data_IF_294274587256
#
_entry.id   IF_294274587256
#
_cell.length_a   1.000
_cell.length_b   1.000
_cell.length_c   1.000
_cell.angle_alpha   90.00
_cell.angle_beta   90.00
_cell.angle_gamma   90.00
#
_symmetry.space_group_name_H-M   'P 1'
#
loop_
_entity.id
_entity.type
_entity.pdbx_description
1 polymer ?
#
# COMPACT_ATOMS: atom_id res chain seq x y z
N UNK A 1 14.74 -20.03 -12.12
CA UNK A 1 13.97 -18.30 -12.08
C UNK A 1 13.38 -18.27 -12.98
N UNK A 2 12.83 -18.87 -14.42
CA UNK A 2 11.45 -18.84 -14.94
C UNK A 2 10.48 -19.18 -14.66
N UNK A 3 10.01 -19.83 -13.45
CA UNK A 3 8.62 -20.11 -13.16
C UNK A 3 8.27 -19.23 -11.84
N UNK A 4 9.46 -18.66 -11.20
CA UNK A 4 8.77 -17.65 -10.46
C UNK A 4 8.53 -16.35 -11.39
N UNK A 5 8.73 -15.59 -12.34
CA UNK A 5 8.51 -14.93 -13.02
C UNK A 5 6.57 -15.19 -13.88
N UNK A 6 7.04 -16.47 -14.26
CA UNK A 6 5.16 -17.13 -14.49
C UNK A 6 4.74 -16.28 -13.58
N UNK A 7 4.76 -17.03 -12.15
CA UNK A 7 3.89 -17.00 -10.81
C UNK A 7 3.28 -15.46 -10.65
N UNK A 8 4.78 -14.51 -10.63
CA UNK A 8 4.62 -13.40 -10.92
C UNK A 8 3.89 -12.56 -11.48
N UNK A 9 3.71 -12.54 -12.96
CA UNK A 9 2.71 -12.51 -14.14
C UNK A 9 1.33 -12.94 -14.46
N UNK A 10 1.33 -13.97 -13.69
CA UNK A 10 0.15 -14.79 -13.11
C UNK A 10 -1.10 -13.78 -12.26
N UNK A 11 -0.60 -13.35 -10.82
CA UNK A 11 -0.83 -12.83 -10.06
C UNK A 11 -0.90 -10.85 -10.40
N UNK A 12 0.06 -10.36 -11.43
CA UNK A 12 -0.41 -9.18 -11.70
C UNK A 12 -1.46 -9.15 -12.73
N UNK A 13 -1.86 -10.14 -13.83
CA UNK A 13 -3.21 -10.52 -14.49
C UNK A 13 -4.40 -10.19 -13.49
N UNK A 14 -4.34 -10.82 -12.16
CA UNK A 14 -5.12 -10.86 -11.29
C UNK A 14 -5.94 -9.45 -10.65
N UNK A 15 -4.42 -8.72 -10.45
CA UNK A 15 -4.21 -7.42 -9.75
C UNK A 15 -5.18 -6.53 -11.36
N UNK A 16 -4.60 -7.24 -12.08
CA UNK A 16 -5.45 -6.08 -13.85
C UNK A 16 -7.45 -6.27 -13.63
N UNK A 17 -7.67 -6.97 -12.91
CA UNK A 17 -9.07 -7.44 -13.41
C UNK A 17 -9.81 -6.58 -12.32
N UNK A 18 -9.02 -5.51 -11.16
CA UNK A 18 -9.99 -5.15 -10.46
C UNK A 18 -9.40 -3.09 -10.23
N UNK A 19 -9.61 -3.18 -11.34
CA UNK A 19 -8.71 -2.26 -12.25
C UNK A 19 -9.17 -0.69 -11.53
N UNK A 20 -10.73 -0.33 -11.52
CA UNK A 20 -10.98 0.19 -10.25
C UNK A 20 -10.59 0.68 -9.26
N UNK A 21 -10.61 -0.39 -8.58
CA UNK A 21 -10.31 -0.55 -7.32
C UNK A 21 -8.46 0.08 -6.75
N UNK A 22 -7.45 -0.92 -8.08
CA UNK A 22 -6.51 -0.29 -7.70
C UNK A 22 -6.09 0.94 -8.65
N UNK A 23 -6.79 1.82 -9.36
CA UNK A 23 -6.79 2.71 -9.70
C UNK A 23 -6.95 4.29 -8.72
N UNK A 24 -8.16 3.86 -7.94
CA UNK A 24 -8.21 4.50 -6.49
C UNK A 24 -7.61 4.32 -4.88
N UNK A 25 -6.78 3.46 -5.51
CA UNK A 25 -5.44 3.21 -4.25
C UNK A 25 -4.19 3.64 -4.37
N UNK A 26 -3.53 3.86 -5.96
CA UNK A 26 -2.83 4.76 -6.58
C UNK A 26 -3.38 5.95 -6.48
N UNK A 27 -4.58 6.20 -6.95
CA UNK A 27 -4.67 7.98 -6.38
C UNK A 27 -4.63 8.69 -5.18
N UNK A 28 -5.22 7.30 -4.15
CA UNK A 28 -4.75 7.86 -2.90
C UNK A 28 -3.45 8.00 -2.40
N UNK A 29 -2.90 7.19 -3.27
CA UNK A 29 -1.09 7.24 -2.60
C UNK A 29 -0.33 8.37 -3.43
N UNK A 30 -0.96 8.77 -4.34
CA UNK A 30 -0.37 10.60 -5.01
C UNK A 30 -0.77 11.23 -4.09
N UNK A 31 -1.70 11.63 -3.49
CA UNK A 31 -2.75 12.26 -2.55
C UNK A 31 -1.81 12.82 -1.39
N UNK A 32 -1.76 11.45 -0.84
CA UNK A 32 -0.96 10.96 0.48
C UNK A 32 0.37 11.32 0.64
N UNK A 33 1.32 10.96 -0.93
CA UNK A 33 2.70 11.30 -0.76
C UNK A 33 2.36 13.30 -0.82
N UNK A 34 2.18 13.51 -1.81
CA UNK A 34 1.59 15.71 -1.90
C UNK A 34 1.35 15.80 -0.31
N UNK A 35 -0.11 15.50 0.66
CA UNK A 35 0.40 15.77 1.84
C UNK A 35 1.55 15.72 2.58
N UNK A 36 2.24 14.89 2.35
CA UNK A 36 3.67 14.40 3.05
C UNK A 36 4.87 15.28 2.54
N UNK A 37 4.56 15.66 1.42
CA UNK A 37 5.57 16.85 0.88
C UNK A 37 5.31 18.30 1.21
N UNK A 38 3.76 18.59 1.67
CA UNK A 38 3.34 19.98 2.14
C UNK A 38 3.65 19.95 3.64
N UNK A 39 3.79 18.89 3.93
CA UNK A 39 3.94 19.16 5.55
C UNK A 39 5.42 19.10 5.55
N UNK A 40 6.31 18.42 4.89
CA UNK A 40 7.64 18.88 4.80
C UNK A 40 8.03 20.36 4.43
N UNK A 41 7.59 20.58 3.53
CA UNK A 41 7.19 22.25 3.18
C UNK A 41 6.84 23.32 3.80
N UNK A 42 6.17 23.12 4.88
CA UNK A 42 6.00 23.97 6.24
C UNK A 42 6.57 23.89 7.17
N UNK A 43 8.02 23.17 6.90
CA UNK A 43 8.29 23.26 8.33
C UNK A 43 9.58 24.43 7.89
N UNK A 44 9.92 25.08 7.40
CA UNK A 44 10.44 26.47 6.17
C UNK A 44 9.91 27.62 6.92
N UNK A 45 8.44 27.29 6.58
CA UNK A 45 7.77 29.07 7.02
C UNK A 45 7.74 28.87 8.75
N UNK A 46 7.38 27.72 8.87
CA UNK A 46 7.69 27.90 10.74
C UNK A 46 8.74 28.10 10.98
N UNK A 47 9.61 27.70 11.09
CA UNK A 47 10.74 28.39 11.32
C UNK A 47 11.08 29.49 10.96
N UNK A 48 10.86 30.52 9.99
CA UNK A 48 10.89 31.28 9.81
C UNK A 48 9.98 32.56 10.20
N UNK A 49 8.80 32.52 9.96
CA UNK A 49 8.10 33.24 10.40
C UNK A 49 7.61 33.11 12.01
N UNK A 50 7.74 31.95 12.50
CA UNK A 50 7.07 31.79 14.03
C UNK A 50 8.14 31.94 15.04
N UNK A 51 9.80 31.67 14.67
CA UNK A 51 10.32 31.53 15.48
C UNK A 51 11.12 33.05 15.42
N UNK A 52 11.54 33.65 13.75
CA UNK A 52 12.58 34.29 13.58
C UNK A 52 11.49 35.43 13.36
N UNK A 53 9.96 35.78 12.94
CA UNK A 53 9.73 36.91 12.65
C UNK A 53 8.83 37.20 13.89
N UNK A 54 8.30 36.14 14.89
CA UNK A 54 7.48 36.24 15.84
C UNK A 54 6.14 36.58 15.38
N UNK A 55 5.85 36.02 14.34
CA UNK A 55 4.71 36.84 13.55
C UNK A 55 3.18 35.50 14.20
N UNK A 56 2.15 36.12 15.13
CA UNK A 56 1.21 35.78 15.58
C UNK A 56 0.07 34.91 14.72
N UNK A 57 0.02 35.76 13.28
CA UNK A 57 -0.93 34.83 12.32
C UNK A 57 -0.42 33.82 11.74
N UNK A 58 0.44 33.24 11.91
CA UNK A 58 1.67 31.87 11.62
C UNK A 58 1.62 30.99 12.62
N UNK A 59 1.53 31.95 13.69
CA UNK A 59 1.73 30.23 14.90
C UNK A 59 0.17 29.94 15.06
N UNK A 60 -0.72 30.64 14.92
CA UNK A 60 -2.13 29.59 14.81
C UNK A 60 -2.55 29.01 13.52
N UNK A 61 -1.91 29.39 12.42
CA UNK A 61 -2.22 29.38 11.13
C UNK A 61 -1.39 27.65 10.62
N UNK A 62 -0.17 27.67 11.20
CA UNK A 62 0.86 26.60 10.71
C UNK A 62 0.29 25.24 11.93
N UNK A 63 0.04 25.36 12.92
CA UNK A 63 -0.66 23.77 13.47
C UNK A 63 -2.35 23.80 12.71
N UNK A 64 -2.91 24.80 12.43
CA UNK A 64 -4.41 24.85 11.63
C UNK A 64 -4.14 23.69 10.49
N UNK A 65 -3.05 24.36 9.52
CA UNK A 65 -3.02 23.32 8.18
C UNK A 65 -2.61 22.23 8.55
N UNK A 66 -1.36 21.61 9.41
CA UNK A 66 -1.51 20.92 9.84
C UNK A 66 -1.77 19.88 10.35
N UNK A 67 -3.00 20.14 10.37
CA UNK A 67 -4.32 19.53 11.83
C UNK A 67 -5.36 19.25 10.12
N UNK A 68 -5.66 20.11 9.74
CA UNK A 68 -6.30 19.57 8.06
C UNK A 68 -5.99 18.89 7.17
N UNK A 69 -4.60 19.30 6.82
CA UNK A 69 -3.71 17.92 6.20
C UNK A 69 -3.62 16.90 6.72
N UNK A 70 -3.85 17.09 7.77
CA UNK A 70 -3.37 15.61 8.55
C UNK A 70 -4.71 14.96 8.70
N UNK A 71 -5.91 15.31 9.19
CA UNK A 71 -6.95 14.68 8.53
C UNK A 71 -6.97 14.03 7.12
N UNK A 72 -7.20 15.32 6.30
CA UNK A 72 -7.33 14.40 4.93
C UNK A 72 -6.11 13.48 4.65
N UNK A 73 -5.01 13.28 4.86
CA UNK A 73 -4.22 12.33 4.87
C UNK A 73 -4.57 10.89 5.35
N UNK A 74 -5.35 11.21 6.50
CA UNK A 74 -5.85 9.87 7.39
C UNK A 74 -7.17 9.46 7.15
N UNK A 75 -8.35 9.77 6.00
CA UNK A 75 -9.03 9.58 5.36
C UNK A 75 -8.57 9.04 4.50
N UNK A 76 -7.62 9.62 2.95
CA UNK A 76 -7.07 8.96 2.45
C UNK A 76 -6.33 7.97 2.16
N UNK A 77 -5.59 8.02 3.40
CA UNK A 77 -4.81 6.68 4.12
C UNK A 77 -5.54 5.36 4.16
N UNK A 78 -6.84 5.96 4.85
CA UNK A 78 -7.93 4.67 5.47
C UNK A 78 -8.48 3.64 4.08
N UNK A 79 -8.53 4.82 2.80
CA UNK A 79 -9.57 4.67 1.75
C UNK A 79 -8.13 3.66 1.28
N UNK A 80 -7.55 4.52 1.20
CA UNK A 80 -6.04 3.63 0.18
C UNK A 80 -6.06 1.39 0.75
N UNK A 81 -5.65 2.21 2.25
CA UNK A 81 -5.95 0.59 2.97
C UNK A 81 -6.82 -0.60 2.80
N UNK A 82 -8.03 -0.08 2.80
CA UNK A 82 -8.97 -0.58 2.62
C UNK A 82 -9.39 -1.04 1.46
N UNK A 83 -8.97 -0.36 0.22
CA UNK A 83 -9.13 -0.70 -1.53
C UNK A 83 -7.97 -1.92 -1.41
N UNK A 84 -6.55 -2.07 -1.37
CA UNK A 84 -6.03 -2.71 -0.82
C UNK A 84 -6.06 -4.13 -0.80
N UNK A 85 -7.15 -4.29 1.06
CA UNK A 85 -6.87 -4.95 1.89
C UNK A 85 -8.33 -6.04 0.86
N UNK A 86 -9.17 -4.95 0.37
CA UNK A 86 -10.12 -5.67 -0.42
C UNK A 86 -9.75 -6.79 -2.26
N UNK A 87 -8.58 -5.78 -2.51
CA UNK A 87 -8.56 -6.61 -3.65
C UNK A 87 -7.65 -7.86 -3.01
N UNK A 88 -6.58 -7.92 -2.06
CA UNK A 88 -5.77 -8.80 -1.41
C UNK A 88 -6.83 -9.74 -0.87
N UNK A 89 -7.55 -10.16 0.08
CA UNK A 89 -8.76 -10.98 0.11
C UNK A 89 -9.39 -10.99 -1.40
N UNK A 90 -9.99 -10.98 -1.97
CA UNK A 90 -10.52 -11.19 -3.67
C UNK A 90 -9.19 -12.20 -4.25
N UNK A 91 -8.23 -12.20 -4.34
CA UNK A 91 -6.89 -12.55 -4.80
C UNK A 91 -7.26 -14.19 -4.35
N UNK A 92 -6.95 -13.74 -2.21
CA UNK A 92 -6.57 -15.08 -1.84
C UNK A 92 -7.80 -15.76 -2.12
N UNK A 93 -9.44 -15.26 -2.05
CA UNK A 93 -10.38 -16.21 -2.15
C UNK A 93 -10.23 -17.06 -3.58
N UNK A 94 -9.79 -16.49 -4.57
CA UNK A 94 -9.48 -16.98 -5.99
C UNK A 94 -8.50 -18.08 -5.77
N UNK A 95 -7.34 -17.70 -5.18
CA UNK A 95 -6.13 -18.98 -4.88
C UNK A 95 -6.80 -19.97 -4.48
N UNK A 96 -7.37 -20.02 -3.29
CA UNK A 96 -8.22 -20.86 -2.55
C UNK A 96 -8.94 -21.76 -3.19
N UNK A 97 -10.23 -21.47 -4.20
CA UNK A 97 -10.64 -21.86 -4.81
C UNK A 97 -10.24 -23.35 -6.25
N UNK A 98 -9.10 -22.04 -6.83
CA UNK A 98 -8.02 -22.63 -7.54
C UNK A 98 -7.41 -24.12 -7.11
N UNK A 99 -6.43 -24.04 -5.80
CA UNK A 99 -6.00 -24.96 -4.74
C UNK A 99 -6.76 -26.29 -4.54
N UNK A 100 -8.05 -25.60 -3.95
CA UNK A 100 -9.03 -26.66 -3.35
C UNK A 100 -9.85 -27.72 -4.39
N UNK A 101 -9.74 -26.88 -6.59
CA UNK A 101 -10.13 -27.57 -7.19
C UNK A 101 -9.38 -28.10 -7.80
N UNK A 102 -7.93 -28.08 -7.67
CA UNK A 102 -7.23 -28.81 -7.95
C UNK A 102 -6.88 -29.87 -6.75
N UNK A 103 -7.20 -29.67 -5.76
CA UNK A 103 -6.90 -31.19 -4.97
C UNK A 103 -8.02 -32.23 -5.05
N UNK A 104 -9.23 -31.40 -5.14
CA UNK A 104 -10.21 -32.39 -5.11
C UNK A 104 -10.08 -33.59 -6.47
N UNK A 105 -9.41 -32.81 -7.47
CA UNK A 105 -9.25 -33.64 -8.39
C UNK A 105 -7.96 -34.83 -8.25
N UNK A 106 -7.25 -34.71 -7.41
CA UNK A 106 -6.15 -35.44 -6.90
C UNK A 106 -6.50 -37.37 -6.80
N UNK A 107 -6.04 -37.84 -7.50
CA UNK A 107 -6.41 -39.72 -6.89
C UNK A 107 -6.43 -40.21 -5.71
N UNK A 108 -7.67 -40.52 -5.20
CA UNK A 108 -7.52 -41.43 -3.53
C UNK A 108 -5.98 -41.83 -3.01
N UNK A 109 -4.74 -41.84 -3.88
CA UNK A 109 -3.69 -42.64 -2.79
C UNK A 109 -3.01 -41.40 -2.28
N UNK A 110 -3.12 -39.98 -3.19
CA UNK A 110 -2.87 -39.15 -2.15
C UNK A 110 -2.99 -38.70 -0.88
N UNK A 111 -4.26 -39.00 -0.77
CA UNK A 111 -5.12 -38.49 0.24
C UNK A 111 -4.91 -39.95 1.82
N UNK A 112 -4.68 -40.75 1.11
CA UNK A 112 -3.70 -41.92 2.17
C UNK A 112 -2.67 -41.60 2.68
N UNK A 113 -1.83 -41.13 1.62
CA UNK A 113 -0.73 -40.79 2.45
C UNK A 113 -0.35 -39.49 3.09
N UNK A 114 -1.38 -38.63 2.98
CA UNK A 114 -1.22 -36.99 3.62
C UNK A 114 -2.32 -37.03 4.30
N UNK A 115 -2.54 -36.45 5.56
CA UNK A 115 -3.14 -36.22 6.79
C UNK A 115 -4.22 -35.15 6.07
N UNK A 116 -5.52 -34.96 5.91
CA UNK A 116 -6.45 -34.17 5.27
C UNK A 116 -6.42 -32.57 6.16
N UNK A 117 -6.11 -32.89 7.24
CA UNK A 117 -5.91 -31.74 8.38
C UNK A 117 -4.89 -30.93 8.15
N UNK A 118 -3.97 -31.46 7.85
CA UNK A 118 -2.51 -30.79 7.48
C UNK A 118 -2.64 -29.77 5.70
N UNK A 119 -3.23 -30.81 4.71
CA UNK A 119 -3.55 -30.27 3.78
C UNK A 119 -4.50 -28.56 3.78
N UNK A 120 -5.11 -29.08 4.63
CA UNK A 120 -6.58 -27.54 5.28
C UNK A 120 -5.89 -26.56 5.67
N UNK A 121 -4.80 -27.06 6.83
CA UNK A 121 -3.81 -25.71 7.21
C UNK A 121 -2.83 -24.95 6.57
N UNK A 122 -2.32 -26.19 5.59
CA UNK A 122 -1.18 -25.48 4.54
C UNK A 122 -2.30 -24.59 3.88
N UNK A 123 -3.14 -24.74 3.13
CA UNK A 123 -4.18 -24.39 2.13
C UNK A 123 -4.71 -22.93 2.76
N UNK A 124 -4.93 -23.20 4.28
CA UNK A 124 -5.54 -22.11 5.12
C UNK A 124 -4.72 -20.66 5.34
N UNK A 125 -3.73 -21.53 5.79
CA UNK A 125 -2.18 -20.98 6.32
C UNK A 125 -1.48 -19.92 5.39
N UNK A 126 -0.79 -20.91 4.28
CA UNK A 126 0.05 -20.39 3.83
C UNK A 126 -0.41 -19.36 2.71
N UNK A 127 -1.67 -19.31 2.51
CA UNK A 127 -2.31 -18.17 1.38
C UNK A 127 -2.97 -17.43 1.93
N UNK A 128 -2.89 -16.96 3.43
CA UNK A 128 -2.85 -16.16 4.47
C UNK A 128 -1.61 -15.44 4.64
N UNK A 129 -0.66 -15.49 4.73
CA UNK A 129 0.55 -15.53 4.74
C UNK A 129 0.91 -14.53 3.74
N UNK A 130 1.09 -15.45 2.95
CA UNK A 130 0.84 -14.71 0.64
C UNK A 130 0.42 -13.30 0.89
N UNK A 131 -1.32 -13.62 1.49
CA UNK A 131 -1.66 -12.40 0.88
C UNK A 131 -1.59 -10.90 1.81
N UNK A 132 -1.13 -11.33 3.20
CA UNK A 132 -0.47 -10.21 4.06
C UNK A 132 1.03 -9.52 3.36
N UNK A 133 2.07 -10.34 2.89
CA UNK A 133 3.17 -10.19 2.36
C UNK A 133 2.72 -9.37 1.10
N UNK A 134 1.92 -10.24 0.14
CA UNK A 134 1.62 -9.37 -1.40
C UNK A 134 0.93 -7.63 -1.04
N UNK A 135 0.20 -7.68 -0.39
CA UNK A 135 -0.50 -6.16 -0.20
C UNK A 135 0.21 -5.13 0.89
N UNK A 136 1.43 -5.81 1.67
CA UNK A 136 2.08 -4.56 2.04
C UNK A 136 3.32 -4.44 1.04
N UNK A 137 3.56 -5.32 0.50
CA UNK A 137 5.20 -5.27 -0.11
C UNK A 137 4.41 -4.54 -1.22
N UNK A 138 3.31 -4.29 -2.23
CA UNK A 138 3.27 -3.57 -3.50
C UNK A 138 2.81 -2.25 -2.41
N UNK A 139 2.19 -2.40 -1.48
CA UNK A 139 1.70 -0.96 -0.72
C UNK A 139 2.96 -0.07 -0.35
N UNK A 140 3.76 -0.57 0.29
CA UNK A 140 5.10 -0.26 0.73
C UNK A 140 5.98 0.80 -0.56
N UNK A 141 5.98 -0.40 -1.29
CA UNK A 141 6.95 0.53 -2.94
C UNK A 141 6.23 1.16 -3.97
N UNK A 142 5.21 1.29 -3.73
CA UNK A 142 4.46 2.05 -4.79
C UNK A 142 4.26 3.47 -3.96
N UNK A 143 3.96 3.16 -2.63
CA UNK A 143 3.76 4.45 -1.77
C UNK A 143 5.27 5.17 -1.55
N UNK A 144 5.92 4.35 -1.05
CA UNK A 144 7.47 4.92 -0.02
C UNK A 144 8.35 5.85 -1.88
N UNK A 145 8.17 4.82 -2.79
CA UNK A 145 8.57 5.38 -4.04
C UNK A 145 8.35 7.18 -4.48
N UNK A 146 6.62 6.94 -4.57
CA UNK A 146 6.43 7.98 -4.72
C UNK A 146 6.86 9.40 -3.80
N UNK A 147 6.95 8.82 -2.29
CA UNK A 147 6.66 9.88 -1.25
C UNK A 147 8.11 10.22 -1.42
N UNK A 148 9.43 9.34 -1.66
CA UNK A 148 10.69 9.89 -2.33
C UNK A 148 10.84 10.90 -3.20
N UNK A 149 10.32 10.48 -4.00
CA UNK A 149 10.36 11.50 -5.44
C UNK A 149 9.22 12.79 -4.72
N UNK A 150 8.70 13.17 -4.13
CA UNK A 150 7.63 14.60 -3.76
C UNK A 150 8.91 15.06 -2.53
N UNK A 151 9.61 14.04 -1.65
CA UNK A 151 10.49 14.85 -0.91
C UNK A 151 11.69 15.34 -1.66
N UNK A 152 12.42 14.78 -2.83
CA UNK A 152 13.63 15.10 -3.62
C UNK A 152 13.42 16.18 -4.17
N UNK A 153 11.97 16.30 -4.76
CA UNK A 153 10.87 17.40 -5.54
C UNK A 153 11.23 18.45 -4.43
N UNK A 154 10.78 18.37 -3.31
CA UNK A 154 10.29 19.28 -2.35
C UNK A 154 12.12 20.09 -1.54
N UNK A 155 13.46 18.87 -1.21
CA UNK A 155 14.41 19.65 -1.01
C UNK A 155 14.94 20.18 -2.67
N UNK A 156 14.92 20.31 -4.09
CA UNK A 156 15.23 20.79 -4.92
C UNK A 156 14.36 22.32 -4.55
N UNK A 157 13.28 21.90 -4.99
CA UNK A 157 12.94 23.37 -4.00
C UNK A 157 12.77 24.31 -3.38
N UNK A 158 13.63 23.85 -2.40
CA UNK A 158 13.81 24.37 -1.67
C UNK A 158 15.18 25.09 -1.18
N UNK A 159 16.08 24.50 -2.00
CA UNK A 159 17.49 24.92 -2.00
C UNK A 159 17.98 23.90 -3.24
N UNK A 160 18.41 24.79 -4.36
CA UNK A 160 19.00 24.47 -5.33
C UNK A 160 20.59 24.11 -5.56
N UNK A 161 21.24 24.80 -3.98
CA UNK A 161 22.34 24.43 -3.80
C UNK A 161 23.00 23.81 -3.41
N UNK A 162 21.94 22.93 -2.66
CA UNK A 162 22.13 21.12 -1.93
C UNK A 162 22.47 20.49 -2.72
#
# INVERSE_FOLDING_TARGET
MSESRAHFIRISKLFLKYKMKMIIAVFCMIIAALCTGFHAWLVKPALDQVLVNANDFYLYFIPGAILVTGLIKGLVSYTQVTSLQFMSHRIIEKLRKDVFHNLINLHYGFFVQNKTGSLITRITTDTYYLSGAMANTYTALIKDSLTLLVLIGNMFYQNWKL
#
